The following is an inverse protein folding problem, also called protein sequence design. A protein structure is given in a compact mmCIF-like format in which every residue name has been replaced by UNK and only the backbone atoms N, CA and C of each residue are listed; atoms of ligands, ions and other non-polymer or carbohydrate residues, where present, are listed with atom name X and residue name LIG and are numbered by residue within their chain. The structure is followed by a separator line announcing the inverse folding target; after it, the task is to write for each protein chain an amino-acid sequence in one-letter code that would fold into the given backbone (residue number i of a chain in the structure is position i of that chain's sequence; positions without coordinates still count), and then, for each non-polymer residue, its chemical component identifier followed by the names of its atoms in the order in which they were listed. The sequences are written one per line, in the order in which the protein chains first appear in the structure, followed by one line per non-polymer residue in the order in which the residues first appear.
data_IF_736423111535
#
_entry.id   IF_736423111535
#
_cell.length_a   1.000
_cell.length_b   1.000
_cell.length_c   1.000
_cell.angle_alpha   90.00
_cell.angle_beta   90.00
_cell.angle_gamma   90.00
#
_symmetry.space_group_name_H-M   'P 1'
#
loop_
_entity.id
_entity.type
_entity.pdbx_description
1 polymer ?
#
# COMPACT_ATOMS: atom_id res chain seq x y z
N UNK A 1 25.76 -14.25 -66.04
CA UNK A 1 24.41 -14.18 -65.32
C UNK A 1 24.98 -13.89 -63.71
N UNK A 2 24.93 -13.12 -63.35
CA UNK A 2 24.80 -12.45 -61.79
C UNK A 2 23.77 -12.94 -61.28
N UNK A 3 23.62 -13.70 -60.07
CA UNK A 3 22.38 -13.67 -59.40
C UNK A 3 23.00 -13.09 -57.90
N UNK A 4 22.61 -11.79 -57.68
CA UNK A 4 22.13 -11.14 -56.56
C UNK A 4 21.64 -11.96 -55.70
N UNK A 5 22.61 -12.49 -54.68
CA UNK A 5 21.72 -12.70 -52.92
C UNK A 5 21.70 -11.38 -52.15
N UNK A 6 20.08 -11.19 -51.91
CA UNK A 6 20.00 -9.56 -50.82
C UNK A 6 20.20 -10.96 -49.46
N UNK A 7 20.91 -10.22 -48.61
CA UNK A 7 21.26 -10.67 -47.50
C UNK A 7 20.14 -9.58 -46.84
N UNK A 8 18.92 -10.13 -46.30
CA UNK A 8 18.21 -9.60 -44.90
C UNK A 8 18.53 -9.59 -43.78
N UNK A 9 19.26 -8.39 -43.40
CA UNK A 9 19.79 -8.67 -42.21
C UNK A 9 18.70 -7.83 -41.21
N UNK A 10 17.69 -9.40 -40.73
CA UNK A 10 16.99 -8.52 -39.21
C UNK A 10 17.67 -8.34 -38.46
N UNK A 11 17.53 -7.18 -38.15
CA UNK A 11 17.65 -6.05 -36.72
C UNK A 11 16.73 -6.77 -35.77
N UNK A 12 17.03 -7.60 -34.92
CA UNK A 12 15.97 -8.28 -34.00
C UNK A 12 16.45 -7.28 -32.69
N UNK A 13 16.10 -6.38 -32.78
CA UNK A 13 16.07 -5.09 -31.62
C UNK A 13 15.39 -6.00 -30.73
N UNK A 14 16.71 -6.43 -29.60
CA UNK A 14 16.30 -6.58 -28.12
C UNK A 14 15.42 -5.37 -27.43
N UNK A 15 14.24 -5.50 -27.46
CA UNK A 15 13.11 -4.88 -26.76
C UNK A 15 13.53 -5.44 -25.06
N UNK A 16 14.55 -4.73 -24.82
CA UNK A 16 14.82 -4.72 -22.81
C UNK A 16 13.74 -4.29 -22.02
N UNK A 17 12.49 -4.41 -22.25
CA UNK A 17 11.63 -4.08 -21.19
C UNK A 17 12.03 -4.18 -19.91
N UNK A 18 12.83 -2.37 -19.42
CA UNK A 18 13.13 -2.13 -18.49
C UNK A 18 11.51 -2.04 -17.46
N UNK A 19 11.18 -3.09 -16.46
CA UNK A 19 10.30 -2.99 -15.96
C UNK A 19 10.66 -1.63 -15.05
N UNK A 20 9.89 -0.46 -15.66
CA UNK A 20 9.78 0.67 -15.13
C UNK A 20 8.32 0.24 -14.08
N UNK A 21 9.53 0.38 -12.51
CA UNK A 21 7.92 0.14 -11.42
C UNK A 21 7.36 1.81 -11.65
N UNK A 22 6.58 1.70 -12.05
CA UNK A 22 5.42 2.73 -11.94
C UNK A 22 5.33 3.22 -10.27
N UNK A 23 6.11 3.53 -9.83
CA UNK A 23 5.47 4.39 -8.42
C UNK A 23 4.40 4.64 -8.13
N UNK A 24 2.82 4.18 -7.64
CA UNK A 24 1.64 4.60 -7.50
C UNK A 24 2.00 6.23 -7.37
N UNK A 25 0.99 7.24 -8.07
CA UNK A 25 1.05 8.52 -7.41
C UNK A 25 -0.01 9.32 -7.46
N UNK A 26 -0.97 10.15 -7.24
CA UNK A 26 -2.23 10.71 -6.99
C UNK A 26 -2.58 10.51 -8.62
N UNK A 27 -3.95 10.16 -8.76
CA UNK A 27 -4.60 10.21 -10.23
C UNK A 27 -4.06 8.57 -10.76
N UNK A 28 -3.36 7.79 -10.33
CA UNK A 28 -2.86 6.33 -10.52
C UNK A 28 -4.50 5.78 -9.81
N UNK A 29 -4.71 5.08 -10.59
CA UNK A 29 -5.54 3.82 -10.35
C UNK A 29 -4.82 2.44 -9.31
N UNK A 30 -5.04 2.20 -8.24
CA UNK A 30 -5.20 1.29 -7.38
C UNK A 30 -4.81 -0.32 -8.29
N UNK A 31 -4.01 -1.35 -7.60
CA UNK A 31 -3.98 -2.78 -8.18
C UNK A 31 -4.99 -3.56 -7.77
N UNK A 32 -6.25 -3.77 -8.44
CA UNK A 32 -7.43 -4.75 -8.35
C UNK A 32 -6.94 -5.91 -7.33
N UNK A 33 -5.84 -6.74 -7.26
CA UNK A 33 -5.47 -7.33 -6.81
C UNK A 33 -4.32 -6.78 -5.35
N UNK A 34 -4.94 -6.55 -3.83
CA UNK A 34 -4.27 -5.70 -2.81
C UNK A 34 -3.14 -6.92 -2.09
N UNK A 35 -3.94 -8.14 -2.53
CA UNK A 35 -2.92 -9.25 -1.29
C UNK A 35 -3.86 -10.08 -0.55
N UNK A 36 -3.56 -10.83 0.38
CA UNK A 36 -4.27 -11.54 1.48
C UNK A 36 -4.18 -11.39 2.51
N UNK A 37 -5.07 -11.21 3.21
CA UNK A 37 -5.77 -10.62 4.85
C UNK A 37 -4.52 -12.04 5.73
N UNK A 38 -5.02 -11.55 7.23
CA UNK A 38 -4.42 -12.82 8.07
C UNK A 38 -4.70 -13.47 8.23
N UNK A 39 -6.42 -14.14 7.30
CA UNK A 39 -7.17 -15.29 7.40
C UNK A 39 -7.19 -16.19 5.89
N UNK A 40 -6.45 -14.94 5.12
CA UNK A 40 -5.74 -16.18 3.71
C UNK A 40 -6.57 -15.38 2.37
N UNK A 41 -7.47 -14.85 3.02
CA UNK A 41 -8.74 -14.23 1.98
C UNK A 41 -8.11 -13.47 1.51
N UNK A 42 -8.45 -12.97 -0.31
CA UNK A 42 -7.74 -12.30 -1.46
C UNK A 42 -8.65 -11.17 -1.00
N UNK A 43 -8.11 -9.93 -0.28
CA UNK A 43 -8.68 -8.49 -0.67
C UNK A 43 -8.10 -8.03 -2.07
N UNK A 44 -9.31 -7.51 -2.88
CA UNK A 44 -9.33 -6.70 -4.01
C UNK A 44 -9.89 -5.32 -3.85
N UNK A 45 -9.71 -4.45 -4.80
CA UNK A 45 -9.50 -2.92 -4.85
C UNK A 45 -11.50 -3.04 -5.20
N UNK A 46 -12.15 -4.13 -5.58
CA UNK A 46 -13.47 -3.93 -5.88
C UNK A 46 -14.15 -4.28 -4.87
N UNK A 47 -13.69 -5.34 -3.70
CA UNK A 47 -14.21 -5.12 -2.71
C UNK A 47 -14.79 -3.63 -1.88
N UNK A 48 -14.20 -2.78 -2.18
CA UNK A 48 -14.49 -1.48 -1.48
C UNK A 48 -14.93 -1.02 -2.26
N UNK A 49 -15.63 -1.39 -3.90
CA UNK A 49 -16.14 -0.49 -4.73
C UNK A 49 -17.40 0.53 -4.11
N UNK A 50 -17.54 2.33 -4.68
CA UNK A 50 -18.41 3.14 -4.03
C UNK A 50 -18.12 3.52 -2.22
N UNK A 51 -16.98 2.93 -2.43
CA UNK A 51 -15.93 3.84 -1.01
C UNK A 51 -14.71 4.32 -0.85
N UNK A 52 -14.31 5.52 -0.51
CA UNK A 52 -13.23 5.59 -0.60
C UNK A 52 -12.08 5.28 0.26
N UNK A 53 -10.85 4.54 0.08
CA UNK A 53 -10.30 3.53 0.55
C UNK A 53 -9.00 4.16 1.13
N UNK A 54 -8.75 3.59 2.16
CA UNK A 54 -7.61 4.05 3.06
C UNK A 54 -6.78 2.80 3.22
N UNK A 55 -5.42 2.97 1.97
CA UNK A 55 -4.46 2.04 2.78
C UNK A 55 -3.29 2.83 3.46
N UNK A 56 -3.02 1.98 4.62
CA UNK A 56 -1.78 2.87 5.21
C UNK A 56 -0.89 2.07 5.74
N UNK A 57 0.19 1.75 5.08
CA UNK A 57 1.58 1.33 4.93
C UNK A 57 2.46 1.45 6.03
N UNK A 58 2.84 0.52 6.98
CA UNK A 58 3.88 0.46 8.21
C UNK A 58 4.75 -0.26 8.28
N UNK A 59 5.50 -0.16 9.17
CA UNK A 59 6.62 -0.60 8.99
C UNK A 59 6.68 -2.24 9.55
N UNK A 60 6.23 -2.31 10.70
CA UNK A 60 6.10 -3.68 11.57
C UNK A 60 5.19 -3.98 12.70
N UNK A 61 4.44 -5.12 12.81
CA UNK A 61 3.61 -5.21 13.97
C UNK A 61 5.02 -5.08 15.35
N UNK A 62 3.49 -4.73 16.01
CA UNK A 62 4.19 -4.41 18.04
C UNK A 62 4.90 -3.61 18.20
N UNK A 63 5.48 -2.76 16.76
CA UNK A 63 6.32 -1.45 17.37
C UNK A 63 5.10 -0.22 18.15
N UNK A 64 5.39 0.51 18.71
CA UNK A 64 5.43 1.55 19.70
C UNK A 64 4.51 2.53 18.63
N UNK A 65 5.27 3.03 17.03
CA UNK A 65 4.42 3.70 16.27
C UNK A 65 3.38 3.27 15.78
N UNK A 66 3.82 2.30 15.11
CA UNK A 66 2.84 1.19 14.44
C UNK A 66 1.69 0.94 15.40
N UNK A 67 1.43 0.49 16.41
CA UNK A 67 0.60 0.25 17.30
C UNK A 67 -0.12 1.36 17.33
N UNK A 68 0.17 2.30 18.05
CA UNK A 68 -0.47 4.19 17.96
C UNK A 68 -0.90 4.35 16.51
N UNK A 69 -0.73 4.10 15.72
CA UNK A 69 -1.27 4.50 14.78
C UNK A 69 -2.43 3.30 14.29
N UNK A 70 -2.06 1.91 14.79
CA UNK A 70 -3.14 1.37 14.53
C UNK A 70 -4.45 1.46 15.47
N UNK A 71 -4.41 1.97 16.83
CA UNK A 71 -4.99 1.91 17.79
C UNK A 71 -5.89 3.36 17.47
N UNK A 72 -5.32 4.47 16.98
CA UNK A 72 -6.08 6.14 16.29
C UNK A 72 -6.84 5.46 15.45
N UNK A 73 -6.66 4.44 14.43
CA UNK A 73 -6.98 4.36 13.35
C UNK A 73 -8.79 3.42 13.78
N UNK A 74 -8.43 2.59 14.45
CA UNK A 74 -9.60 1.71 15.31
C UNK A 74 -10.20 2.60 16.51
N UNK A 75 -10.05 3.44 16.73
CA UNK A 75 -10.98 4.53 17.67
C UNK A 75 -11.71 5.20 17.05
N UNK A 76 -11.11 5.78 15.70
CA UNK A 76 -11.48 6.73 14.61
C UNK A 76 -12.64 5.77 13.51
N UNK A 77 -12.77 4.90 13.94
CA UNK A 77 -13.50 3.63 12.86
C UNK A 77 -14.40 4.20 12.44
N UNK A 78 -15.60 4.11 13.15
CA UNK A 78 -16.85 4.48 13.27
C UNK A 78 -16.83 6.10 12.51
N UNK A 79 -16.17 7.01 13.22
CA UNK A 79 -16.23 8.25 12.17
C UNK A 79 -16.05 8.16 10.86
N UNK A 80 -14.84 7.22 10.65
CA UNK A 80 -14.27 7.28 9.29
C UNK A 80 -15.27 6.20 8.06
N UNK A 81 -15.63 4.94 8.66
CA UNK A 81 -17.15 4.14 8.20
C UNK A 81 -18.71 5.43 7.89
N UNK A 82 -18.58 6.48 8.71
CA UNK A 82 -19.59 7.40 8.50
C UNK A 82 -19.28 8.29 7.32
N UNK A 83 -17.91 8.35 7.35
CA UNK A 83 -17.96 9.23 6.22
C UNK A 83 -17.30 8.80 4.85
N UNK A 84 -18.06 7.51 4.98
CA UNK A 84 -17.77 6.28 3.47
C UNK A 84 -16.29 5.63 3.34
N UNK A 85 -15.30 5.58 4.61
CA UNK A 85 -14.27 5.52 4.13
C UNK A 85 -14.33 3.33 4.25
N UNK A 86 -13.37 2.85 3.53
CA UNK A 86 -13.04 1.77 3.51
C UNK A 86 -11.21 1.72 4.07
N UNK A 87 -11.09 0.71 5.12
CA UNK A 87 -9.63 1.08 5.70
C UNK A 87 -8.99 -0.30 5.52
N UNK A 88 -7.74 -0.88 5.22
CA UNK A 88 -6.74 -1.14 5.45
C UNK A 88 -5.80 -1.07 5.51
N UNK A 89 -4.47 -2.37 6.44
CA UNK A 89 -3.34 -2.13 6.84
C UNK A 89 -2.32 -2.74 5.74
N UNK A 90 -1.28 -2.22 5.42
CA UNK A 90 -0.63 -3.07 4.65
C UNK A 90 1.11 -3.26 5.44
N UNK A 91 1.79 -4.41 5.57
CA UNK A 91 3.08 -4.72 6.30
C UNK A 91 3.64 -5.80 5.94
N UNK A 92 5.26 -6.08 5.72
CA UNK A 92 5.55 -7.34 5.27
C UNK A 92 5.56 -8.20 6.30
N UNK A 93 4.78 -8.13 7.88
CA UNK A 93 4.83 -8.59 8.58
C UNK A 93 4.20 -10.10 7.76
N UNK A 94 4.06 -11.62 8.70
CA UNK A 94 3.06 -12.49 8.55
C UNK A 94 1.92 -12.41 8.56
N UNK A 95 0.65 -12.94 7.89
CA UNK A 95 -0.47 -13.46 8.39
C UNK A 95 -0.48 -13.89 9.76
N UNK A 96 0.40 -14.58 10.59
CA UNK A 96 0.33 -15.05 11.64
C UNK A 96 0.19 -13.87 12.73
N UNK A 97 1.22 -13.15 12.62
CA UNK A 97 1.84 -12.04 13.31
C UNK A 97 0.64 -11.06 13.30
N UNK A 98 0.27 -10.53 12.18
CA UNK A 98 -0.94 -9.94 11.77
C UNK A 98 -2.09 -10.43 12.76
N UNK A 99 -2.39 -11.66 12.93
CA UNK A 99 -3.36 -12.32 13.46
C UNK A 99 -3.32 -11.88 15.00
N UNK A 100 -2.14 -11.86 15.64
CA UNK A 100 -1.91 -11.59 16.70
C UNK A 100 -2.42 -10.41 16.97
N UNK A 101 -1.42 -9.38 15.87
CA UNK A 101 -1.81 -8.47 16.59
C UNK A 101 -3.41 -7.68 16.55
N UNK A 102 -4.05 -8.07 15.23
CA UNK A 102 -5.11 -7.45 15.38
C UNK A 102 -6.13 -8.21 16.84
N UNK A 103 -6.01 -9.13 16.87
CA UNK A 103 -6.55 -9.73 18.24
C UNK A 103 -6.02 -8.93 19.43
N UNK A 104 -4.71 -8.78 19.46
CA UNK A 104 -4.60 -8.05 20.59
C UNK A 104 -4.56 -6.52 20.41
N UNK A 105 -5.08 -5.70 19.76
CA UNK A 105 -6.05 -4.51 19.57
C UNK A 105 -7.09 -3.97 19.03
N UNK A 106 -8.15 -5.40 18.96
CA UNK A 106 -9.49 -5.49 18.60
C UNK A 106 -9.03 -4.73 17.07
N UNK A 107 -8.38 -4.82 16.19
CA UNK A 107 -8.64 -3.93 14.89
C UNK A 107 -9.71 -4.48 14.51
N UNK A 108 -10.61 -3.37 13.67
CA UNK A 108 -11.84 -3.76 13.44
C UNK A 108 -11.80 -3.65 11.33
N UNK A 109 -10.40 -3.56 10.98
CA UNK A 109 -10.12 -3.81 9.67
C UNK A 109 -9.15 -4.59 9.36
N UNK A 110 -8.84 -5.25 7.87
CA UNK A 110 -8.06 -6.08 7.93
C UNK A 110 -6.56 -5.46 7.49
N UNK A 111 -5.74 -6.37 7.60
CA UNK A 111 -4.47 -6.32 7.28
C UNK A 111 -3.95 -7.06 6.65
N UNK A 112 -3.31 -6.96 5.16
CA UNK A 112 -2.33 -7.37 4.43
C UNK A 112 -1.22 -8.08 4.40
N UNK A 113 -0.68 -9.26 4.49
CA UNK A 113 -0.08 -9.39 4.83
C UNK A 113 1.49 -9.81 3.67
N UNK A 114 2.24 -8.40 3.24
CA UNK A 114 3.11 -8.18 2.01
C UNK A 114 4.29 -9.13 2.01
N UNK A 115 4.34 -10.09 2.50
CA UNK A 115 5.61 -11.10 2.89
C UNK A 115 6.38 -11.04 1.60
N UNK A 116 5.96 -10.64 0.47
CA UNK A 116 6.79 -10.57 -0.86
C UNK A 116 6.98 -9.23 -1.36
N UNK A 117 6.51 -8.12 -1.02
CA UNK A 117 6.66 -6.80 -0.86
C UNK A 117 6.12 -6.36 -2.43
N UNK A 118 5.33 -6.45 -2.37
CA UNK A 118 4.63 -6.36 -4.14
C UNK A 118 4.02 -5.47 -3.91
N UNK A 119 2.97 -5.20 -2.93
CA UNK A 119 2.58 -4.04 -2.85
C UNK A 119 3.73 -2.84 -2.15
N UNK A 120 4.42 -3.00 -1.27
CA UNK A 120 5.24 -2.21 -1.23
C UNK A 120 6.03 -1.39 -2.04
N UNK A 121 6.83 -2.51 -2.98
CA UNK A 121 7.02 -1.74 -3.92
C UNK A 121 6.83 -1.26 -5.09
N UNK A 122 5.48 -1.65 -5.37
CA UNK A 122 4.11 -1.02 -6.13
C UNK A 122 3.44 0.17 -6.18
N UNK A 123 3.30 0.65 -4.81
CA UNK A 123 3.37 2.00 -4.01
C UNK A 123 4.62 2.91 -3.70
N UNK A 124 5.64 2.51 -3.81
CA UNK A 124 6.87 3.43 -3.78
C UNK A 124 7.56 3.42 -2.07
N UNK A 125 6.91 2.37 -1.23
CA UNK A 125 6.96 2.66 -0.18
C UNK A 125 8.03 1.78 0.17
N UNK A 126 9.35 1.07 -0.29
CA UNK A 126 9.92 0.08 0.29
C UNK A 126 11.05 0.86 -0.38
N UNK A 127 12.11 1.35 0.80
CA UNK A 127 12.54 2.17 0.58
C UNK A 127 14.18 2.23 1.37
N UNK A 128 15.16 2.54 1.60
CA UNK A 128 16.08 2.77 1.74
C UNK A 128 16.41 3.75 3.09
N UNK A 129 16.21 3.33 4.14
CA UNK A 129 16.25 3.59 5.60
C UNK A 129 17.73 4.28 5.93
N UNK A 130 17.77 4.97 7.11
CA UNK A 130 18.95 5.26 7.94
C UNK A 130 18.67 5.46 9.79
N UNK A 131 19.59 4.29 10.08
CA UNK A 131 18.75 4.68 11.85
C UNK A 131 20.07 3.93 12.41
N UNK A 132 20.74 4.99 13.72
CA UNK A 132 21.63 4.71 14.08
C UNK A 132 23.19 4.19 13.12
N UNK A 133 23.14 5.22 12.45
CA UNK A 133 24.38 5.23 10.77
C UNK A 133 24.37 3.63 10.21
N UNK A 134 23.34 2.92 10.39
CA UNK A 134 23.49 2.34 9.37
C UNK A 134 22.27 2.21 8.24
N UNK A 135 22.35 1.64 7.24
CA UNK A 135 21.37 2.06 6.12
C UNK A 135 20.87 0.66 5.95
N UNK A 136 19.38 0.90 5.89
CA UNK A 136 18.65 -0.50 5.76
C UNK A 136 17.78 -0.43 4.77
N UNK A 137 17.23 -1.25 3.95
CA UNK A 137 15.35 -1.35 3.39
C UNK A 137 14.51 -1.22 4.24
N UNK A 138 13.32 -0.87 4.22
CA UNK A 138 12.22 -0.79 5.04
C UNK A 138 11.16 0.04 4.24
N UNK A 139 9.45 -0.36 5.02
CA UNK A 139 8.34 0.37 4.73
C UNK A 139 8.94 1.57 5.18
N UNK A 140 8.16 2.31 4.57
CA UNK A 140 8.20 4.08 4.89
C UNK A 140 6.94 4.34 4.82
N UNK A 141 6.16 4.78 6.30
CA UNK A 141 4.98 5.08 6.77
C UNK A 141 4.08 5.86 6.13
N UNK A 142 3.46 5.62 5.05
CA UNK A 142 2.63 6.69 3.87
C UNK A 142 1.46 6.04 4.07
N UNK A 143 0.42 6.71 3.86
CA UNK A 143 -0.88 6.53 3.49
C UNK A 143 -1.47 7.09 2.57
N UNK A 144 -2.43 6.52 2.24
CA UNK A 144 -2.97 6.24 0.68
C UNK A 144 -4.64 6.56 1.12
N UNK A 145 -5.10 7.75 -0.05
CA UNK A 145 -6.62 7.13 0.21
C UNK A 145 -7.09 7.74 -1.13
N UNK A 146 -7.77 7.12 -2.02
CA UNK A 146 -8.36 6.46 -3.19
C UNK A 146 -10.12 7.67 -3.14
N UNK A 147 -10.63 7.89 -4.13
CA UNK A 147 -11.90 7.91 -4.63
C UNK A 147 -13.06 6.71 -4.50
N UNK A 148 -13.92 6.64 -4.60
CA UNK A 148 -14.65 5.55 -4.80
C UNK A 148 -14.55 4.56 -5.84
N UNK A 149 -13.69 5.35 -7.02
CA UNK A 149 -13.27 4.44 -8.27
C UNK A 149 -11.79 3.95 -8.00
N UNK A 150 -10.99 3.78 -6.88
CA UNK A 150 -10.09 3.22 -6.63
C UNK A 150 -8.60 3.75 -7.08
N UNK A 151 -9.29 5.49 -7.43
CA UNK A 151 -8.35 6.75 -7.96
C UNK A 151 -7.49 7.27 -6.65
N UNK A 152 -6.25 6.90 -6.30
CA UNK A 152 -5.44 8.25 -5.65
C UNK A 152 -5.68 9.46 -5.48
N UNK A 153 -5.90 10.04 -4.82
CA UNK A 153 -6.75 11.63 -4.41
C UNK A 153 -5.78 12.26 -3.36
N UNK A 154 -4.92 11.08 -2.56
CA UNK A 154 -4.71 12.10 -1.28
C UNK A 154 -3.44 10.80 -1.11
N UNK A 155 -1.90 11.41 -0.83
CA UNK A 155 -0.98 10.70 0.12
C UNK A 155 -0.60 11.31 1.15
N UNK A 156 -0.27 10.75 2.80
CA UNK A 156 -0.02 11.40 3.43
C UNK A 156 1.73 10.33 4.06
N UNK A 157 2.57 11.48 3.49
CA UNK A 157 3.90 11.00 3.66
C UNK A 157 4.43 11.31 5.38
N UNK A 158 3.92 12.16 6.14
CA UNK A 158 3.68 12.62 7.31
C UNK A 158 3.08 12.51 8.16
N UNK A 159 2.91 11.00 8.55
CA UNK A 159 1.81 10.49 9.15
C UNK A 159 1.93 10.88 10.95
N UNK A 160 0.74 11.57 11.23
CA UNK A 160 0.42 11.72 13.32
C UNK A 160 0.46 10.11 13.55
N UNK A 161 0.89 9.53 13.71
CA UNK A 161 0.63 7.78 14.41
C UNK A 161 -0.48 8.23 15.72
N UNK A 162 -0.72 8.89 16.54
CA UNK A 162 -1.11 9.47 17.58
C UNK A 162 -2.43 9.96 17.06
N UNK A 163 -2.80 10.28 15.96
CA UNK A 163 -4.46 10.88 15.24
C UNK A 163 -4.51 10.82 13.87
N UNK A 164 -4.22 9.77 13.36
CA UNK A 164 -4.41 9.69 11.81
C UNK A 164 -5.33 9.47 11.96
N UNK A 165 -6.53 8.61 12.39
CA UNK A 165 -8.06 9.07 12.12
C UNK A 165 -8.28 10.40 11.86
N UNK A 166 -8.39 11.64 12.96
CA UNK A 166 -8.54 12.83 12.54
C UNK A 166 -7.76 13.77 11.25
N UNK A 167 -6.58 13.30 11.27
CA UNK A 167 -5.86 13.93 10.34
C UNK A 167 -6.13 13.23 8.75
N UNK A 168 -6.49 12.19 8.74
CA UNK A 168 -7.43 11.94 7.69
C UNK A 168 -8.59 12.69 7.24
N UNK A 169 -9.70 12.70 8.10
CA UNK A 169 -10.79 13.19 8.12
C UNK A 169 -10.87 15.16 8.03
N UNK A 170 -9.50 15.37 8.51
CA UNK A 170 -9.26 17.05 8.22
C UNK A 170 -9.08 16.97 6.97
N UNK A 171 -8.48 16.06 6.16
CA UNK A 171 -8.38 16.21 4.64
C UNK A 171 -9.82 16.80 3.59
N UNK A 172 -10.86 16.24 4.61
CA UNK A 172 -12.04 15.89 4.16
C UNK A 172 -13.35 16.98 4.41
N UNK A 173 -12.96 17.59 5.30
CA UNK A 173 -13.36 18.67 6.33
C UNK A 173 -13.89 19.66 5.34
N UNK A 174 -14.81 20.60 4.76
CA UNK A 174 -15.17 21.61 3.90
C UNK A 174 -15.72 22.97 4.86
#
# INVERSE_FOLDING_TARGET
MLIWAIFLHTNFSKFATSKQTNIMNIGDKIPEILGQDAQGNVIKASDFAGKKLIIYFYPKDNTPGCTAEACSLSEGYGKLMKAGFALVGVSKDSAASHQKFAAKHNLPFPLIADVDLTLNQAFGVWQEKKMAGRTYMGTVRTTFITDEQGIITHIINKVNTKDSANQILALFAD
#
